data_IF_337830883169
#
_entry.id   IF_337830883169
#
_cell.length_a   1.000
_cell.length_b   1.000
_cell.length_c   1.000
_cell.angle_alpha   90.00
_cell.angle_beta   90.00
_cell.angle_gamma   90.00
#
_symmetry.space_group_name_H-M   'P 1'
#
loop_
_entity.id
_entity.type
_entity.pdbx_description
1 polymer ?
#
# COMPACT_ATOMS: atom_id res chain seq x y z
N UNK A 1 15.49 -0.43 -11.30
CA UNK A 1 17.19 -0.46 -10.78
C UNK A 1 16.64 -0.76 -9.76
N UNK A 2 17.19 -1.46 -8.52
CA UNK A 2 17.55 -1.38 -6.95
C UNK A 2 18.21 -0.91 -6.43
N UNK A 3 17.34 0.11 -5.49
CA UNK A 3 18.29 1.17 -4.71
C UNK A 3 18.56 0.28 -3.15
N UNK A 4 17.28 -0.58 -2.85
CA UNK A 4 17.70 -1.27 -1.79
C UNK A 4 18.65 -2.38 -1.63
N UNK A 5 19.11 -3.42 -2.68
CA UNK A 5 19.56 -4.44 -3.04
C UNK A 5 21.04 -3.69 -3.01
N UNK A 6 21.15 -2.12 -3.30
CA UNK A 6 22.58 -2.16 -3.75
C UNK A 6 23.42 -0.97 -2.18
N UNK A 7 22.42 -1.50 -1.04
CA UNK A 7 22.25 -0.78 -0.12
C UNK A 7 22.66 0.48 0.46
N UNK A 8 21.95 1.38 -0.67
CA UNK A 8 22.05 2.90 -0.64
C UNK A 8 20.47 3.41 0.06
N UNK A 9 19.70 2.39 0.66
CA UNK A 9 18.48 2.63 1.17
C UNK A 9 18.22 1.89 1.88
N UNK A 10 18.01 1.73 3.19
CA UNK A 10 17.63 1.33 4.11
C UNK A 10 16.09 1.47 4.85
N UNK A 11 15.55 0.80 5.01
CA UNK A 11 13.95 0.63 5.25
C UNK A 11 13.96 0.91 6.54
N UNK A 12 15.28 1.05 7.61
CA UNK A 12 14.76 1.14 9.09
C UNK A 12 14.47 2.74 9.63
N UNK A 13 14.50 3.41 8.55
CA UNK A 13 14.22 4.49 8.46
C UNK A 13 12.87 5.04 8.24
N UNK A 14 12.14 4.39 7.71
CA UNK A 14 11.00 4.32 7.07
C UNK A 14 9.33 5.25 8.34
N UNK A 15 9.46 6.21 7.71
CA UNK A 15 8.73 7.10 9.02
C UNK A 15 6.57 6.78 8.63
N UNK A 16 6.80 6.86 6.76
CA UNK A 16 5.63 6.83 6.03
C UNK A 16 5.86 6.03 5.01
N UNK A 17 4.82 5.13 4.52
CA UNK A 17 4.77 3.85 3.50
C UNK A 17 3.60 4.70 2.53
N UNK A 18 3.90 4.87 1.45
CA UNK A 18 2.59 5.17 0.65
C UNK A 18 2.33 4.50 -0.78
N UNK A 19 1.41 3.60 -0.66
CA UNK A 19 0.65 3.16 -2.21
C UNK A 19 -0.17 3.65 -2.72
N UNK A 20 0.53 3.86 -3.79
CA UNK A 20 -0.60 4.80 -4.70
C UNK A 20 -1.09 4.08 -6.47
N UNK A 21 -2.21 4.48 -6.23
CA UNK A 21 -3.00 3.59 -8.14
C UNK A 21 -2.71 2.30 -7.29
N UNK A 22 -2.91 1.32 -6.08
CA UNK A 22 -2.87 0.04 -5.84
C UNK A 22 -3.68 -0.74 -6.83
N UNK A 23 -4.86 -0.76 -7.49
CA UNK A 23 -5.15 -1.51 -8.20
C UNK A 23 -4.85 -1.49 -9.30
N UNK A 24 -4.11 -0.50 -10.13
CA UNK A 24 -3.27 -0.60 -11.15
C UNK A 24 -2.13 -1.15 -10.84
N UNK A 25 -1.51 -1.02 -9.62
CA UNK A 25 -0.38 -2.42 -9.37
C UNK A 25 -0.66 -3.90 -9.52
N UNK A 26 -1.71 -3.98 -8.65
CA UNK A 26 -2.10 -5.53 -8.97
C UNK A 26 -2.33 -5.81 -10.41
N UNK A 27 -2.56 -4.82 -11.08
CA UNK A 27 -3.38 -4.91 -12.40
C UNK A 27 -2.10 -5.56 -13.52
N UNK A 28 -0.75 -4.48 -12.64
CA UNK A 28 0.41 -4.76 -13.50
C UNK A 28 1.63 -5.94 -13.40
N UNK A 29 0.97 -6.56 -11.85
CA UNK A 29 1.60 -8.03 -11.69
C UNK A 29 2.46 -7.41 -10.46
N UNK A 30 2.63 -6.61 -9.55
CA UNK A 30 3.44 -5.78 -9.16
C UNK A 30 3.40 -6.20 -7.80
N UNK A 31 2.43 -7.03 -7.59
CA UNK A 31 2.23 -7.41 -5.91
C UNK A 31 3.13 -8.26 -4.89
N UNK A 32 4.22 -9.10 -5.82
CA UNK A 32 4.83 -9.97 -5.38
C UNK A 32 6.31 -8.67 -4.78
N UNK A 33 6.51 -7.47 -5.52
CA UNK A 33 7.50 -6.67 -5.73
C UNK A 33 7.11 -5.92 -3.80
N UNK A 34 5.81 -5.22 -3.94
CA UNK A 34 4.75 -4.64 -2.81
C UNK A 34 5.39 -5.72 -1.81
N UNK A 35 4.78 -6.40 -1.42
CA UNK A 35 5.32 -7.84 -0.78
C UNK A 35 6.45 -8.00 -0.11
N UNK A 36 7.73 -7.69 -0.96
CA UNK A 36 8.85 -8.19 -0.83
C UNK A 36 9.35 -6.89 -0.38
N UNK A 37 8.93 -6.00 -0.36
CA UNK A 37 9.25 -4.27 0.32
C UNK A 37 8.22 -4.30 1.79
N UNK A 38 7.17 -4.54 1.82
CA UNK A 38 6.96 -4.58 3.04
C UNK A 38 7.09 -5.86 4.07
N UNK A 39 8.13 -6.94 3.87
CA UNK A 39 8.46 -8.27 4.62
C UNK A 39 9.72 -7.72 4.83
N UNK A 40 10.25 -7.02 3.92
CA UNK A 40 11.56 -6.94 3.67
C UNK A 40 12.01 -6.77 5.99
N UNK A 41 13.57 -7.66 6.03
CA UNK A 41 13.62 -7.28 7.42
C UNK A 41 14.31 -6.05 7.61
N UNK A 42 14.89 -4.73 6.44
CA UNK A 42 15.09 -4.07 7.49
C UNK A 42 13.53 -3.32 7.62
N UNK A 43 12.49 -3.31 7.12
CA UNK A 43 11.24 -2.44 6.88
C UNK A 43 10.53 -2.29 8.92
N UNK A 44 10.33 -0.99 9.19
CA UNK A 44 10.06 -0.84 10.14
C UNK A 44 8.86 -1.30 10.09
N UNK A 45 7.92 -2.18 11.46
CA UNK A 45 7.11 -2.71 11.51
C UNK A 45 5.52 -2.29 11.23
N UNK A 46 4.36 -2.93 10.53
CA UNK A 46 3.06 -1.74 9.94
C UNK A 46 2.33 -1.96 11.41
N UNK A 47 2.22 -0.58 11.96
CA UNK A 47 1.73 0.11 13.26
C UNK A 47 2.94 1.04 13.91
N UNK A 48 4.13 0.60 13.16
CA UNK A 48 5.11 1.62 13.80
C UNK A 48 5.53 2.72 13.04
N UNK A 49 5.51 2.61 11.84
CA UNK A 49 5.21 3.37 10.63
C UNK A 49 3.63 3.58 10.38
N UNK A 50 3.83 5.01 9.06
CA UNK A 50 1.94 5.11 9.03
C UNK A 50 2.34 4.32 7.60
N UNK A 51 1.25 3.75 7.43
CA UNK A 51 1.11 3.44 5.83
C UNK A 51 -0.32 3.78 5.51
N UNK A 52 -0.24 4.37 4.25
CA UNK A 52 -1.25 5.11 3.43
C UNK A 52 -1.29 4.42 2.35
N UNK A 53 -2.67 3.53 1.70
CA UNK A 53 -3.04 2.83 0.17
C UNK A 53 -4.30 3.88 -0.61
N UNK A 54 -3.84 4.23 -1.87
CA UNK A 54 -4.97 5.18 -2.43
C UNK A 54 -5.42 4.22 -3.51
N UNK A 55 -6.59 4.02 -4.17
CA UNK A 55 -6.62 2.95 -5.17
C UNK A 55 -8.08 3.99 -5.48
N UNK A 56 -8.50 3.52 -7.15
CA UNK A 56 -9.73 4.09 -7.43
C UNK A 56 -11.12 3.06 -7.62
N UNK A 57 -10.39 1.50 -7.19
CA UNK A 57 -11.14 0.64 -7.27
C UNK A 57 -11.27 -0.07 -5.90
N UNK A 58 -12.08 -1.22 -5.00
CA UNK A 58 -11.74 -1.47 -4.23
C UNK A 58 -12.12 -3.55 -4.42
N UNK A 59 -11.64 -4.26 -5.42
CA UNK A 59 -11.82 -5.80 -5.41
C UNK A 59 -11.27 -6.18 -4.36
N UNK A 60 -11.29 -7.66 -4.06
CA UNK A 60 -11.23 -8.74 -3.34
C UNK A 60 -9.75 -8.23 -2.91
N UNK A 61 -8.80 -8.39 -3.86
CA UNK A 61 -7.59 -8.28 -3.76
C UNK A 61 -7.05 -7.22 -3.29
N UNK A 62 -7.50 -5.76 -3.25
CA UNK A 62 -7.05 -4.93 -2.60
C UNK A 62 -7.41 -4.51 -1.17
N UNK A 63 -8.65 -5.25 -1.09
CA UNK A 63 -8.83 -5.43 0.19
C UNK A 63 -8.00 -5.93 1.43
N UNK A 64 -7.61 -7.47 0.16
CA UNK A 64 -6.88 -8.15 1.31
C UNK A 64 -5.23 -7.47 1.22
N UNK A 65 -4.95 -6.80 0.42
CA UNK A 65 -3.81 -5.77 0.67
C UNK A 65 -4.05 -5.14 1.90
N UNK A 66 -4.87 -4.47 1.88
CA UNK A 66 -5.34 -3.31 3.54
C UNK A 66 -5.41 -4.00 4.54
N UNK A 67 -5.85 -5.44 4.68
CA UNK A 67 -6.09 -6.10 5.61
C UNK A 67 -4.66 -6.41 6.62
N UNK A 68 -3.59 -6.76 5.70
CA UNK A 68 -2.13 -7.50 6.09
C UNK A 68 -1.57 -6.38 6.10
N UNK A 69 -0.98 -4.97 5.62
CA UNK A 69 -0.24 -3.89 5.41
C UNK A 69 -0.97 -2.59 6.00
N UNK A 70 -2.06 -2.47 6.29
CA UNK A 70 -2.41 -1.21 6.78
C UNK A 70 -3.03 -1.55 8.51
N UNK A 71 -2.68 -1.35 9.63
CA UNK A 71 -2.66 -0.80 11.27
C UNK A 71 -3.90 -0.46 11.11
N UNK A 72 -4.96 -0.70 11.93
CA UNK A 72 -5.95 -0.04 12.16
C UNK A 72 -6.58 1.48 11.32
N UNK A 73 -7.08 1.16 9.90
CA UNK A 73 -6.70 2.18 9.05
C UNK A 73 -8.60 2.64 9.12
N UNK A 74 -8.61 3.90 8.73
CA UNK A 74 -9.82 4.91 8.19
C UNK A 74 -9.77 4.60 6.72
N UNK A 75 -11.25 3.73 6.42
CA UNK A 75 -11.86 3.79 5.07
C UNK A 75 -12.16 4.98 4.88
N UNK A 76 -11.66 5.82 3.72
CA UNK A 76 -12.22 7.03 3.20
C UNK A 76 -12.33 6.76 1.56
N UNK A 77 -14.02 6.85 1.61
CA UNK A 77 -14.22 7.11 -0.53
C UNK A 77 -14.59 8.38 -0.57
N UNK A 78 -14.47 8.71 -1.73
CA UNK A 78 -14.51 9.98 -1.87
C UNK A 78 -15.11 9.86 -3.19
N UNK A 79 -16.22 10.43 -3.42
CA UNK A 79 -17.36 10.04 -3.91
C UNK A 79 -18.35 11.73 -4.44
N UNK A 80 -18.47 12.06 -6.35
CA UNK A 80 -19.38 12.75 -6.15
C UNK A 80 -21.15 12.77 -5.37
N UNK A 81 -21.04 13.84 -4.16
CA UNK A 81 -22.59 13.85 -3.43
C UNK A 81 -23.39 14.24 -4.95
N UNK A 82 -24.23 13.24 -5.05
CA UNK A 82 -25.03 13.64 -6.29
C UNK A 82 -25.38 12.75 -7.64
N UNK A 83 -24.54 11.55 -7.63
CA UNK A 83 -24.79 10.61 -8.59
C UNK A 83 -26.18 9.57 -7.60
N UNK A 84 -27.58 10.13 -8.52
CA UNK A 84 -28.30 9.09 -8.44
C UNK A 84 -28.26 7.66 -8.49
N UNK A 85 -28.24 6.78 -7.52
CA UNK A 85 -28.40 5.57 -8.04
C UNK A 85 -30.12 5.27 -8.72
N UNK A 86 -29.47 4.76 -9.94
CA UNK A 86 -30.50 4.28 -10.51
C UNK A 86 -30.09 2.92 -10.69
#
# INVERSE_FOLDING_TARGET
GDFVSRDKVKFSSVRYFVLDEADRMLDMGFKPEIEKMLLHESMVPVGQRQTMMFSATFPEDIQRLAQDYLNNYLFIVVGIVGGACT
#
